data_IF_442683914807
#
_entry.id   IF_442683914807
#
_cell.length_a   1.000
_cell.length_b   1.000
_cell.length_c   1.000
_cell.angle_alpha   90.00
_cell.angle_beta   90.00
_cell.angle_gamma   90.00
#
_symmetry.space_group_name_H-M   'P 1'
#
loop_
_entity.id
_entity.type
_entity.pdbx_description
1 polymer ?
#
# COMPACT_ATOMS: atom_id res chain seq x y z
N UNK A 1 44.24 11.01 -39.78
CA UNK A 1 43.90 10.02 -38.65
C UNK A 1 43.60 10.74 -37.13
N UNK A 2 42.53 11.71 -37.32
CA UNK A 2 42.08 12.70 -35.86
C UNK A 2 40.51 12.25 -36.02
N UNK A 3 39.91 11.32 -34.97
CA UNK A 3 38.87 11.34 -34.66
C UNK A 3 38.65 11.46 -33.02
N UNK A 4 37.73 12.76 -33.59
CA UNK A 4 36.67 13.58 -32.46
C UNK A 4 35.83 12.21 -31.23
N UNK A 5 35.71 12.31 -30.19
CA UNK A 5 34.72 11.46 -29.41
C UNK A 5 33.33 12.23 -29.77
N UNK A 6 32.10 11.04 -30.01
CA UNK A 6 30.82 11.28 -30.34
C UNK A 6 29.99 11.70 -29.08
N UNK A 7 29.78 12.70 -29.03
CA UNK A 7 28.51 13.28 -27.63
C UNK A 7 27.38 12.06 -27.87
N UNK A 8 27.00 11.44 -26.82
CA UNK A 8 25.98 10.75 -26.64
C UNK A 8 25.21 11.67 -25.88
N UNK A 9 23.54 12.09 -27.20
CA UNK A 9 22.65 12.66 -25.98
C UNK A 9 21.81 11.02 -25.80
N UNK A 10 21.55 10.93 -24.92
CA UNK A 10 20.34 9.93 -24.64
C UNK A 10 19.39 10.53 -23.47
N UNK A 11 18.51 11.62 -24.25
CA UNK A 11 17.16 12.08 -23.96
C UNK A 11 15.91 10.95 -24.09
N UNK A 12 15.56 10.24 -22.71
CA UNK A 12 14.48 9.46 -23.08
C UNK A 12 13.23 9.95 -22.83
N UNK A 13 12.54 10.08 -23.52
CA UNK A 13 11.02 10.45 -23.41
C UNK A 13 10.60 9.55 -22.52
N UNK A 14 9.43 9.66 -21.60
CA UNK A 14 8.58 9.28 -21.34
C UNK A 14 7.36 8.32 -21.76
N UNK A 15 7.47 6.76 -21.69
CA UNK A 15 6.59 6.23 -22.60
C UNK A 15 7.01 4.94 -23.00
N UNK A 16 7.97 3.99 -22.47
CA UNK A 16 8.03 2.91 -22.90
C UNK A 16 8.19 1.86 -21.47
N UNK A 17 6.98 1.01 -21.51
CA UNK A 17 6.20 -0.24 -20.66
C UNK A 17 8.25 -1.26 -20.96
N UNK A 18 9.22 -0.88 -20.11
CA UNK A 18 9.89 -1.82 -19.16
C UNK A 18 9.43 -2.65 -18.54
N UNK A 19 10.42 -4.15 -18.72
CA UNK A 19 9.16 -4.97 -17.74
C UNK A 19 9.68 -4.48 -16.41
N UNK A 20 8.41 -4.44 -15.72
CA UNK A 20 8.37 -4.00 -14.29
C UNK A 20 9.08 -5.17 -13.41
N UNK A 21 9.90 -5.78 -12.96
CA UNK A 21 10.09 -6.58 -12.29
C UNK A 21 9.37 -6.65 -10.63
N UNK A 22 8.78 -7.67 -10.43
CA UNK A 22 8.30 -8.06 -8.67
C UNK A 22 9.00 -6.94 -7.54
N UNK A 23 8.34 -6.36 -6.91
CA UNK A 23 9.07 -5.40 -6.04
C UNK A 23 8.70 -5.73 -4.40
N UNK A 24 9.39 -6.28 -3.04
CA UNK A 24 9.14 -5.84 -2.16
C UNK A 24 8.19 -4.50 -1.63
N UNK A 25 7.08 -4.82 -0.78
CA UNK A 25 5.95 -3.87 -0.42
C UNK A 25 6.71 -3.70 0.90
N UNK A 26 7.69 -4.15 1.46
CA UNK A 26 8.06 -4.25 2.74
C UNK A 26 9.65 -4.31 2.81
N UNK A 27 10.28 -3.84 4.27
CA UNK A 27 11.79 -4.28 4.37
C UNK A 27 11.96 -4.01 6.48
N UNK A 28 12.64 -5.22 6.56
CA UNK A 28 12.96 -5.72 7.81
C UNK A 28 13.77 -4.89 8.46
N UNK A 29 13.71 -4.06 9.70
CA UNK A 29 14.52 -3.97 10.43
C UNK A 29 15.30 -4.74 11.65
N UNK A 30 16.23 -5.61 11.53
CA UNK A 30 16.81 -6.35 12.73
C UNK A 30 16.68 -5.28 13.79
N UNK A 31 16.15 -6.18 14.80
CA UNK A 31 16.75 -5.71 16.17
C UNK A 31 17.92 -6.21 16.78
N UNK A 32 19.04 -5.19 17.36
CA UNK A 32 19.98 -5.70 17.36
C UNK A 32 19.63 -5.04 19.29
N UNK A 33 21.52 -5.08 19.70
CA UNK A 33 21.77 -4.86 20.95
C UNK A 33 20.85 -3.28 21.85
N UNK A 34 20.90 -3.26 23.04
CA UNK A 34 20.00 -2.08 23.42
C UNK A 34 20.92 -1.36 24.64
N UNK A 35 20.60 -0.04 25.13
CA UNK A 35 21.04 0.70 26.41
C UNK A 35 20.19 1.09 27.20
N UNK A 36 20.10 1.27 27.78
CA UNK A 36 18.99 2.00 29.19
C UNK A 36 18.79 3.21 28.54
N UNK A 37 17.27 3.79 28.07
CA UNK A 37 17.08 5.34 28.14
C UNK A 37 16.14 5.47 28.94
N UNK A 38 16.38 5.65 30.40
CA UNK A 38 14.54 6.35 30.82
C UNK A 38 14.45 7.79 29.85
N UNK A 39 13.03 8.48 29.65
CA UNK A 39 12.66 9.42 29.09
C UNK A 39 13.05 10.97 29.15
N UNK A 40 13.31 10.74 30.75
CA UNK A 40 13.55 12.39 31.14
C UNK A 40 15.21 12.82 31.01
N UNK A 41 16.08 11.82 30.68
CA UNK A 41 17.38 11.59 30.75
C UNK A 41 18.25 12.42 29.25
N UNK A 42 19.17 12.52 29.24
CA UNK A 42 20.14 13.19 28.01
C UNK A 42 20.07 12.37 26.91
N UNK A 43 20.08 12.48 25.34
CA UNK A 43 19.99 11.42 24.60
C UNK A 43 21.56 10.30 24.53
N UNK A 44 21.10 9.33 25.10
CA UNK A 44 22.05 8.66 25.23
C UNK A 44 23.22 8.05 24.19
N UNK A 45 22.42 8.83 22.53
CA UNK A 45 23.29 9.06 21.08
C UNK A 45 24.25 10.22 21.34
N UNK A 46 23.93 10.97 21.89
CA UNK A 46 24.94 12.46 22.21
C UNK A 46 26.21 12.22 22.36
N UNK A 47 27.22 12.06 21.58
CA UNK A 47 28.86 12.14 22.06
C UNK A 47 29.22 10.51 21.57
N UNK A 48 28.32 10.09 21.22
CA UNK A 48 28.55 8.63 20.72
C UNK A 48 28.90 7.93 18.85
N UNK A 49 28.15 9.46 18.27
CA UNK A 49 27.77 9.35 17.03
C UNK A 49 28.86 8.57 16.57
N UNK A 50 28.01 7.36 16.02
CA UNK A 50 28.57 6.22 14.94
C UNK A 50 28.36 6.65 13.48
N UNK A 51 28.83 6.43 12.77
CA UNK A 51 28.96 6.59 11.48
C UNK A 51 27.51 5.64 10.81
N UNK A 52 26.73 5.74 11.67
CA UNK A 52 25.39 4.92 11.09
C UNK A 52 25.17 5.57 9.69
N UNK A 53 24.64 4.51 8.82
CA UNK A 53 23.30 5.23 7.99
C UNK A 53 22.21 5.64 8.31
N UNK A 54 21.99 6.89 8.21
CA UNK A 54 20.71 7.16 8.62
C UNK A 54 19.49 6.09 8.00
N UNK A 55 19.82 6.24 6.73
CA UNK A 55 18.89 5.47 6.15
C UNK A 55 18.39 4.17 6.35
N UNK A 56 19.22 3.50 7.07
CA UNK A 56 19.43 2.00 7.30
C UNK A 56 19.19 1.74 8.57
N UNK A 57 19.36 2.91 9.41
CA UNK A 57 19.29 2.59 10.57
C UNK A 57 18.11 3.38 11.53
N UNK A 58 17.58 2.73 12.54
CA UNK A 58 16.33 3.17 13.70
C UNK A 58 16.50 2.85 15.06
N UNK A 59 16.30 3.60 16.02
CA UNK A 59 16.27 3.29 17.28
C UNK A 59 15.03 2.93 18.17
N UNK A 60 14.48 2.04 18.07
CA UNK A 60 13.84 1.19 18.62
C UNK A 60 13.63 1.89 19.99
N UNK A 61 12.79 2.48 20.73
CA UNK A 61 12.85 3.17 22.13
C UNK A 61 10.94 2.30 23.08
N UNK A 62 11.72 1.23 23.53
CA UNK A 62 10.35 0.59 24.17
C UNK A 62 10.81 0.00 25.52
N UNK A 63 9.68 0.36 26.38
CA UNK A 63 10.44 0.38 27.94
C UNK A 63 11.55 0.79 28.44
N UNK A 64 11.86 2.11 28.45
CA UNK A 64 12.97 2.46 29.23
C UNK A 64 14.33 2.43 28.41
N UNK A 65 14.40 1.08 27.29
CA UNK A 65 15.35 0.95 26.78
C UNK A 65 15.38 1.62 25.29
N UNK A 66 16.81 1.61 24.29
CA UNK A 66 16.58 1.85 23.00
C UNK A 66 17.41 0.89 22.48
N UNK A 67 16.96 0.38 21.62
CA UNK A 67 17.93 -0.65 20.53
C UNK A 67 18.51 -0.38 19.23
N UNK A 68 19.06 -0.28 18.80
CA UNK A 68 19.78 -0.21 17.95
C UNK A 68 19.18 -1.28 16.60
N UNK A 69 18.28 -0.66 15.61
CA UNK A 69 17.45 -1.34 14.81
C UNK A 69 18.36 -1.08 13.51
N UNK A 70 18.55 -2.43 12.23
CA UNK A 70 19.24 -1.77 10.95
C UNK A 70 18.45 -3.09 9.74
N UNK A 71 18.99 -2.19 8.89
CA UNK A 71 18.08 -2.90 7.28
C UNK A 71 19.34 -2.87 6.24
N UNK A 72 19.05 -4.31 5.92
CA UNK A 72 20.46 -4.80 4.72
C UNK A 72 19.51 -4.98 3.79
N UNK A 73 18.69 -4.65 3.28
CA UNK A 73 18.04 -4.82 2.19
C UNK A 73 18.23 -4.29 0.98
N UNK A 74 18.41 -4.74 -0.19
CA UNK A 74 18.89 -4.36 -1.46
C UNK A 74 17.70 -3.86 -2.55
N UNK A 75 16.47 -3.95 -1.39
CA UNK A 75 15.59 -3.82 -2.40
C UNK A 75 15.19 -2.39 -2.80
N UNK A 76 15.57 -1.93 -2.03
CA UNK A 76 15.06 -0.06 -1.83
C UNK A 76 15.94 0.21 -2.10
N UNK A 77 16.32 1.89 -2.94
CA UNK A 77 17.15 2.75 -2.52
C UNK A 77 17.32 3.48 -1.44
N UNK A 78 18.72 4.50 -1.48
CA UNK A 78 18.39 5.48 0.16
C UNK A 78 17.18 6.10 -0.06
N UNK A 79 17.21 6.84 -0.95
CA UNK A 79 15.85 7.55 -0.94
C UNK A 79 14.00 7.03 -0.74
N UNK A 80 14.47 5.88 -1.35
CA UNK A 80 12.96 5.19 -0.79
C UNK A 80 13.11 4.90 0.76
N UNK A 81 14.06 4.16 1.32
CA UNK A 81 13.91 4.42 2.84
C UNK A 81 13.78 5.61 3.77
N UNK A 82 14.88 6.78 2.99
CA UNK A 82 14.05 8.00 3.71
C UNK A 82 13.05 8.29 3.34
N UNK A 83 12.00 7.76 2.40
CA UNK A 83 10.82 8.59 2.28
C UNK A 83 10.08 7.85 2.84
N UNK A 84 10.17 6.56 3.16
CA UNK A 84 9.01 5.32 3.89
C UNK A 84 9.59 5.64 5.71
N UNK A 85 10.66 5.87 5.90
CA UNK A 85 10.70 6.21 7.54
C UNK A 85 10.42 7.69 7.77
N UNK A 86 11.15 8.99 6.84
CA UNK A 86 10.98 10.21 7.44
C UNK A 86 9.90 11.05 6.72
N UNK A 87 9.68 10.51 5.30
CA UNK A 87 8.56 11.23 4.69
C UNK A 87 7.22 10.78 4.88
N UNK A 88 7.24 9.81 5.19
CA UNK A 88 5.59 9.17 5.17
C UNK A 88 5.31 8.49 6.57
N UNK A 89 6.39 8.25 7.26
CA UNK A 89 6.67 7.28 8.49
C UNK A 89 6.65 6.17 9.19
N UNK A 90 6.45 5.48 8.23
CA UNK A 90 5.71 3.92 7.99
C UNK A 90 6.68 3.47 8.55
N UNK A 91 6.82 3.29 9.63
CA UNK A 91 7.75 2.09 10.77
C UNK A 91 7.03 1.71 11.47
N UNK A 92 6.58 0.30 11.75
CA UNK A 92 5.67 -1.09 12.41
C UNK A 92 6.87 -1.60 13.19
N UNK A 93 6.49 -1.99 14.07
CA UNK A 93 7.18 -2.99 15.14
C UNK A 93 5.80 -4.13 15.07
N UNK A 94 6.57 -5.49 14.91
CA UNK A 94 5.99 -6.38 14.86
C UNK A 94 5.84 -7.06 15.99
N UNK A 95 4.53 -7.30 16.40
CA UNK A 95 4.20 -7.57 17.90
C UNK A 95 3.73 -9.19 18.11
N UNK A 96 3.29 -9.68 16.73
CA UNK A 96 3.08 -11.24 16.40
C UNK A 96 4.01 -11.92 17.08
N UNK A 97 3.65 -12.94 16.90
CA UNK A 97 4.47 -14.64 16.55
C UNK A 97 4.86 -15.07 14.93
N UNK A 98 3.51 -14.36 14.25
CA UNK A 98 3.88 -14.79 12.77
C UNK A 98 4.98 -15.07 11.96
N UNK A 99 5.42 -15.75 10.53
CA UNK A 99 5.95 -15.68 9.89
C UNK A 99 5.56 -13.97 9.21
N UNK A 100 4.49 -14.00 8.53
CA UNK A 100 4.24 -12.49 8.22
C UNK A 100 2.86 -12.00 8.80
N UNK A 101 2.37 -10.84 9.20
CA UNK A 101 1.27 -10.04 9.75
C UNK A 101 0.05 -10.33 8.61
N UNK A 102 -0.82 -10.69 8.78
CA UNK A 102 -2.06 -10.93 8.28
C UNK A 102 -3.06 -10.12 8.92
N UNK A 103 -3.36 -9.29 9.91
CA UNK A 103 -4.03 -8.79 10.42
C UNK A 103 -3.28 -7.28 11.25
N UNK A 104 -2.91 -6.28 10.25
CA UNK A 104 -2.33 -4.93 10.99
C UNK A 104 -2.67 -5.08 12.33
N UNK A 105 -3.67 -4.08 12.35
CA UNK A 105 -4.54 -3.56 13.85
C UNK A 105 -3.93 -4.38 15.12
N UNK A 106 -3.86 -5.85 14.68
CA UNK A 106 -3.34 -6.74 15.61
C UNK A 106 -2.25 -7.02 15.96
N UNK A 107 -1.33 -7.39 14.92
CA UNK A 107 -0.35 -7.79 14.51
C UNK A 107 1.11 -6.84 14.60
N UNK A 108 0.56 -5.77 14.49
CA UNK A 108 1.76 -4.92 13.77
C UNK A 108 1.09 -3.40 15.43
N UNK A 109 2.46 -3.02 15.82
CA UNK A 109 2.11 -1.15 16.46
C UNK A 109 2.86 -0.43 15.51
N UNK A 110 2.03 1.12 15.01
CA UNK A 110 3.02 1.62 14.33
C UNK A 110 3.92 2.16 15.52
N UNK A 111 5.48 3.05 14.90
CA UNK A 111 5.96 3.73 15.21
C UNK A 111 5.93 5.42 15.28
N UNK A 112 6.12 5.41 16.03
CA UNK A 112 6.18 7.62 15.73
C UNK A 112 7.90 8.09 16.18
N UNK A 113 8.55 8.81 15.54
CA UNK A 113 9.69 9.57 15.61
C UNK A 113 9.19 10.25 17.27
N UNK A 114 10.34 9.81 18.26
CA UNK A 114 10.30 10.37 19.02
C UNK A 114 10.50 12.63 19.72
N UNK A 115 9.40 13.17 19.69
CA UNK A 115 9.49 14.66 19.58
C UNK A 115 10.89 14.95 19.78
N UNK A 116 11.66 14.60 21.19
CA UNK A 116 13.00 15.04 20.84
C UNK A 116 13.86 15.01 19.94
N UNK A 117 13.64 13.75 19.14
CA UNK A 117 14.59 13.48 17.97
C UNK A 117 14.34 14.84 16.79
N UNK A 118 13.10 15.57 16.98
CA UNK A 118 12.57 15.77 15.65
C UNK A 118 13.18 17.23 15.87
N UNK A 119 13.46 17.53 16.53
CA UNK A 119 14.09 18.77 17.45
C UNK A 119 15.68 18.87 17.42
N UNK A 120 16.65 17.76 17.28
CA UNK A 120 17.84 17.27 17.57
C UNK A 120 18.56 18.31 16.59
N UNK A 121 19.57 18.94 16.91
CA UNK A 121 20.75 19.22 15.52
C UNK A 121 21.18 18.04 14.84
N UNK A 122 21.27 16.96 15.27
CA UNK A 122 21.99 15.89 14.74
C UNK A 122 21.19 15.01 13.83
N UNK A 123 19.48 15.26 13.52
CA UNK A 123 19.00 14.24 12.98
C UNK A 123 18.70 14.46 11.55
N UNK A 124 20.04 15.47 10.79
CA UNK A 124 20.05 15.65 9.88
C UNK A 124 21.21 14.00 9.41
N UNK A 125 21.43 13.71 10.79
CA UNK A 125 22.63 12.20 10.40
C UNK A 125 21.99 11.32 11.04
N UNK A 126 21.08 11.11 11.90
CA UNK A 126 20.73 10.17 12.98
C UNK A 126 19.81 9.70 12.46
N UNK A 127 19.13 8.32 12.76
CA UNK A 127 18.10 7.22 12.24
C UNK A 127 16.72 7.91 13.08
N UNK A 128 17.33 8.81 14.15
CA UNK A 128 16.21 8.68 15.37
C UNK A 128 15.81 7.75 16.27
N UNK A 129 15.04 8.06 17.31
CA UNK A 129 14.39 7.31 18.33
C UNK A 129 12.86 7.07 18.01
N UNK A 130 12.50 5.83 17.99
CA UNK A 130 11.15 5.75 17.24
C UNK A 130 10.40 4.92 18.88
N UNK A 131 9.35 5.12 18.90
CA UNK A 131 8.57 4.82 20.22
C UNK A 131 7.31 3.77 19.58
N UNK A 132 6.66 3.09 20.14
CA UNK A 132 5.36 2.14 19.75
C UNK A 132 4.55 3.54 19.58
N UNK A 133 3.21 4.05 18.87
CA UNK A 133 2.18 4.69 18.89
C UNK A 133 0.98 3.99 19.49
N UNK A 134 0.42 4.48 20.44
CA UNK A 134 -0.88 3.75 21.52
C UNK A 134 -2.24 3.81 20.37
N UNK A 135 -2.17 4.82 20.02
CA UNK A 135 -3.25 4.87 18.84
C UNK A 135 -3.37 4.03 17.67
N UNK A 136 -4.65 3.31 17.40
CA UNK A 136 -5.05 2.40 16.44
C UNK A 136 -5.37 3.32 14.92
N UNK A 137 -4.58 3.57 14.17
CA UNK A 137 -3.84 4.10 13.50
C UNK A 137 -5.13 3.16 11.36
N UNK A 138 -4.46 1.64 12.05
CA UNK A 138 -5.53 1.17 11.25
C UNK A 138 -6.80 1.04 10.95
N UNK A 139 -7.36 0.91 12.12
CA UNK A 139 -9.38 0.95 12.46
C UNK A 139 -9.46 2.27 11.77
N UNK A 140 -8.83 3.41 12.57
CA UNK A 140 -9.17 4.62 12.21
C UNK A 140 -9.38 5.01 10.65
N UNK A 141 -8.46 4.35 10.02
CA UNK A 141 -7.79 5.24 8.42
C UNK A 141 -8.89 4.08 7.52
N UNK A 142 -9.10 2.64 7.79
CA UNK A 142 -10.29 1.83 7.48
C UNK A 142 -11.11 2.46 7.15
N UNK A 143 -11.69 3.40 8.57
CA UNK A 143 -13.37 3.79 8.79
C UNK A 143 -13.89 4.40 7.56
N UNK A 144 -13.39 5.15 6.68
CA UNK A 144 -13.72 6.02 5.64
C UNK A 144 -14.02 4.89 4.39
N UNK A 145 -13.21 4.30 3.94
CA UNK A 145 -13.30 2.84 3.21
C UNK A 145 -15.02 1.93 4.23
N UNK A 146 -15.00 1.78 5.01
CA UNK A 146 -16.18 0.95 5.47
C UNK A 146 -17.52 1.83 5.24
N UNK A 147 -17.22 3.35 5.55
CA UNK A 147 -18.52 4.20 5.12
C UNK A 147 -18.68 3.66 3.78
N UNK A 148 -17.61 4.22 2.49
CA UNK A 148 -17.87 4.16 1.25
C UNK A 148 -19.03 2.78 0.69
N UNK A 149 -18.31 1.57 1.62
CA UNK A 149 -18.84 0.49 1.50
C UNK A 149 -20.12 0.40 1.40
N UNK A 150 -20.88 0.69 2.91
CA UNK A 150 -21.47 0.79 3.64
C UNK A 150 -22.71 1.66 2.75
N UNK A 151 -22.49 2.99 1.97
CA UNK A 151 -23.34 3.34 1.27
C UNK A 151 -23.37 3.25 -0.41
N UNK A 152 -22.87 2.47 -0.68
CA UNK A 152 -22.46 1.74 -1.80
C UNK A 152 -24.33 1.20 -2.46
N UNK A 153 -25.00 1.66 -4.07
CA UNK A 153 -25.97 1.35 -4.06
C UNK A 153 -25.98 0.62 -5.87
N UNK A 154 -27.01 -0.08 -6.01
CA UNK A 154 -26.38 -0.60 -7.63
C UNK A 154 -25.48 -1.85 -7.74
N UNK A 155 -24.52 -1.74 -9.22
CA UNK A 155 -24.03 -2.86 -9.40
C UNK A 155 -22.65 -2.44 -9.10
N UNK A 156 -21.61 -3.91 -8.14
CA UNK A 156 -20.63 -3.15 -8.03
C UNK A 156 -19.84 -4.43 -8.84
N UNK A 157 -18.59 -3.98 -9.24
CA UNK A 157 -17.73 -4.64 -9.80
C UNK A 157 -15.99 -4.42 -8.79
N UNK A 158 -15.29 -5.28 -8.02
CA UNK A 158 -14.61 -5.80 -7.23
C UNK A 158 -13.34 -6.38 -7.99
N UNK A 159 -12.44 -5.58 -8.19
CA UNK A 159 -11.07 -6.10 -9.34
C UNK A 159 -9.82 -6.31 -8.03
N UNK A 160 -9.68 -7.87 -8.01
CA UNK A 160 -8.41 -8.47 -7.35
C UNK A 160 -9.18 -8.43 -6.08
N UNK A 161 -10.38 -8.77 -5.76
CA UNK A 161 -10.71 -9.55 -4.56
C UNK A 161 -10.67 -9.84 -3.30
N UNK A 162 -9.63 -11.02 -3.89
CA UNK A 162 -8.70 -11.75 -3.36
C UNK A 162 -9.51 -12.54 -1.97
N UNK A 163 -9.62 -12.43 -0.98
CA UNK A 163 -9.84 -13.19 0.26
C UNK A 163 -11.18 -12.34 1.23
N UNK A 164 -12.00 -11.31 0.27
CA UNK A 164 -12.74 -10.53 0.77
C UNK A 164 -12.96 -9.69 1.62
N UNK A 165 -12.35 -9.36 2.27
CA UNK A 165 -11.93 -8.80 3.81
C UNK A 165 -13.11 -8.01 4.40
N UNK A 166 -13.56 -7.11 3.00
CA UNK A 166 -14.84 -6.40 3.19
C UNK A 166 -15.87 -6.78 2.52
N UNK A 167 -16.19 -7.78 2.14
CA UNK A 167 -17.52 -8.22 1.66
C UNK A 167 -18.81 -8.55 3.08
N UNK A 168 -18.09 -8.29 4.47
CA UNK A 168 -19.24 -8.63 5.59
C UNK A 168 -19.75 -7.10 5.79
N UNK A 169 -19.03 -5.90 5.14
CA UNK A 169 -19.10 -4.55 5.40
C UNK A 169 -20.64 -4.07 4.16
N UNK A 170 -20.28 -4.96 3.11
CA UNK A 170 -21.22 -4.99 1.62
C UNK A 170 -22.45 -5.89 2.19
N UNK A 171 -22.60 -7.00 2.38
CA UNK A 171 -23.20 -8.37 3.01
C UNK A 171 -25.03 -7.30 3.41
N UNK A 172 -25.04 -6.59 4.49
CA UNK A 172 -26.01 -5.94 4.71
C UNK A 172 -26.78 -5.24 3.06
N UNK A 173 -25.92 -4.57 2.46
CA UNK A 173 -26.88 -3.58 1.85
C UNK A 173 -27.17 -4.97 0.31
N UNK A 174 -26.34 -6.14 0.21
CA UNK A 174 -26.68 -7.07 -0.51
C UNK A 174 -28.16 -7.68 -0.76
N UNK A 175 -28.22 -8.16 1.09
CA UNK A 175 -29.22 -8.83 1.54
C UNK A 175 -31.23 -7.92 1.42
N UNK A 176 -30.34 -6.58 1.87
CA UNK A 176 -31.31 -5.30 1.45
C UNK A 176 -31.79 -5.05 -0.09
N UNK A 177 -30.94 -6.06 -1.12
CA UNK A 177 -31.31 -5.99 -2.82
C UNK A 177 -30.70 -4.51 -2.83
N UNK A 178 -30.44 -3.59 -2.65
CA UNK A 178 -29.46 -1.94 -2.76
C UNK A 178 -28.40 -2.47 -3.52
N UNK A 179 -28.06 -3.88 -3.06
CA UNK A 179 -26.48 -4.01 -3.95
C UNK A 179 -26.37 -5.11 -4.47
N UNK A 180 -25.97 -5.14 -6.15
CA UNK A 180 -25.57 -6.47 -6.85
C UNK A 180 -24.32 -6.61 -6.31
N UNK A 181 -23.14 -7.31 -6.10
CA UNK A 181 -21.82 -7.80 -6.49
C UNK A 181 -21.35 -8.48 -7.07
N UNK A 182 -20.22 -8.09 -8.10
CA UNK A 182 -19.18 -9.08 -9.01
C UNK A 182 -18.27 -8.94 -8.23
N UNK A 183 -17.15 -10.09 -7.96
CA UNK A 183 -15.53 -9.82 -7.84
C UNK A 183 -15.12 -10.70 -8.62
N UNK A 184 -14.00 -9.97 -9.00
CA UNK A 184 -13.31 -11.06 -9.79
C UNK A 184 -11.84 -10.68 -9.27
N UNK A 185 -11.01 -12.62 -9.49
CA UNK A 185 -9.56 -12.72 -8.85
C UNK A 185 -9.06 -13.94 -9.69
N UNK A 186 -7.94 -13.84 -10.25
CA UNK A 186 -7.49 -15.04 -11.20
C UNK A 186 -7.38 -16.28 -9.93
N UNK A 187 -6.93 -16.25 -8.64
CA UNK A 187 -7.24 -17.55 -8.23
C UNK A 187 -9.09 -17.92 -7.51
N UNK A 188 -8.70 -18.93 -8.17
CA UNK A 188 -10.05 -19.69 -8.20
C UNK A 188 -10.20 -20.68 -7.32
N UNK A 189 -9.29 -21.20 -6.28
CA UNK A 189 -9.34 -21.68 -5.63
C UNK A 189 -10.05 -20.69 -4.02
N UNK A 190 -9.00 -19.48 -3.64
CA UNK A 190 -9.73 -18.19 -3.03
C UNK A 190 -11.04 -17.96 -3.40
N UNK A 191 -11.85 -18.04 -5.10
CA UNK A 191 -13.20 -17.41 -5.02
C UNK A 191 -13.68 -18.60 -4.86
N UNK A 192 -13.55 -20.08 -4.97
CA UNK A 192 -14.36 -21.38 -4.22
C UNK A 192 -14.97 -21.12 -2.79
N UNK A 193 -13.53 -20.84 -1.80
CA UNK A 193 -13.83 -20.37 -0.64
C UNK A 193 -14.94 -19.31 0.03
N UNK A 194 -14.36 -17.79 -1.03
CA UNK A 194 -15.58 -17.39 -1.31
C UNK A 194 -16.63 -17.48 -1.38
N UNK A 195 -17.18 -17.87 -2.38
CA UNK A 195 -18.71 -18.73 -2.65
C UNK A 195 -19.28 -19.34 -1.68
N UNK A 196 -18.48 -20.16 -1.40
CA UNK A 196 -19.33 -21.05 0.10
C UNK A 196 -19.64 -19.84 1.10
N UNK A 197 -18.83 -19.13 1.35
CA UNK A 197 -18.65 -17.94 2.41
C UNK A 197 -20.02 -17.08 2.35
N UNK A 198 -19.98 -16.43 1.42
CA UNK A 198 -20.72 -15.62 0.55
C UNK A 198 -21.53 -16.41 -0.83
N UNK A 199 -22.96 -17.15 -0.63
CA UNK A 199 -23.41 -17.34 -1.87
C UNK A 199 -24.11 -16.55 -2.49
N UNK A 200 -24.25 -15.14 -1.77
CA UNK A 200 -25.00 -13.96 -2.79
C UNK A 200 -24.32 -13.68 -4.09
N UNK A 201 -22.67 -13.25 -3.76
CA UNK A 201 -21.83 -12.78 -4.45
C UNK A 201 -21.66 -13.63 -5.90
N UNK A 202 -21.53 -12.50 -6.75
CA UNK A 202 -21.06 -13.33 -8.43
C UNK A 202 -19.47 -13.43 -8.40
N UNK A 203 -18.21 -14.61 -7.86
CA UNK A 203 -17.41 -14.49 -7.92
C UNK A 203 -16.83 -15.14 -9.56
N UNK A 204 -15.75 -14.55 -10.12
CA UNK A 204 -15.45 -14.90 -11.43
C UNK A 204 -13.77 -15.31 -11.53
N UNK A 205 -13.59 -16.15 -12.13
CA UNK A 205 -12.01 -16.33 -11.71
C UNK A 205 -11.20 -15.95 -13.20
N UNK A 206 -10.76 -14.34 -13.17
CA UNK A 206 -10.45 -13.62 -14.10
C UNK A 206 -9.20 -12.50 -13.78
N UNK A 207 -8.70 -12.79 -14.82
CA UNK A 207 -7.40 -11.98 -14.39
C UNK A 207 -7.56 -10.49 -15.14
N UNK A 208 -7.91 -9.62 -14.19
CA UNK A 208 -7.98 -8.44 -14.99
C UNK A 208 -7.26 -7.85 -15.91
N UNK A 209 -6.44 -8.04 -16.38
CA UNK A 209 -5.64 -7.55 -17.66
C UNK A 209 -6.09 -7.96 -18.92
N UNK A 210 -7.37 -8.91 -18.43
CA UNK A 210 -7.77 -9.49 -19.71
C UNK A 210 -8.96 -10.27 -20.04
N UNK A 211 -9.86 -9.84 -18.93
CA UNK A 211 -11.50 -10.73 -18.40
C UNK A 211 -12.39 -10.06 -18.48
N UNK A 212 -12.42 -8.59 -18.51
CA UNK A 212 -13.75 -7.66 -18.86
C UNK A 212 -14.53 -7.83 -19.80
N UNK A 213 -14.61 -8.63 -20.93
CA UNK A 213 -15.13 -8.70 -21.99
C UNK A 213 -15.81 -9.91 -21.16
N UNK A 214 -15.75 -10.69 -20.58
CA UNK A 214 -17.00 -11.80 -20.26
C UNK A 214 -17.92 -11.57 -19.51
N UNK A 215 -17.93 -10.36 -18.85
CA UNK A 215 -18.77 -9.66 -17.73
C UNK A 215 -19.75 -9.08 -18.56
N UNK A 216 -21.01 -8.76 -18.15
CA UNK A 216 -22.55 -8.66 -18.59
C UNK A 216 -23.15 -7.51 -17.99
N UNK A 217 -23.52 -6.46 -18.75
CA UNK A 217 -23.75 -4.98 -18.30
C UNK A 217 -23.33 -4.23 -17.54
N UNK A 218 -23.49 -2.84 -17.02
CA UNK A 218 -22.90 -1.97 -16.37
C UNK A 218 -22.61 -1.93 -14.64
N UNK A 219 -21.30 -1.15 -14.42
CA UNK A 219 -21.93 -1.21 -13.08
C UNK A 219 -21.27 0.55 -12.64
N UNK A 220 -21.75 0.42 -11.61
CA UNK A 220 -22.12 2.00 -10.73
C UNK A 220 -21.14 2.21 -9.99
N UNK A 221 -20.35 1.09 -9.41
CA UNK A 221 -19.37 1.41 -8.89
C UNK A 221 -18.12 0.34 -9.01
N UNK A 222 -16.62 0.39 -9.43
CA UNK A 222 -15.27 0.21 -9.55
C UNK A 222 -14.82 0.18 -7.73
N UNK A 223 -14.51 -1.50 -7.84
CA UNK A 223 -13.66 -0.71 -6.30
C UNK A 223 -12.18 -1.86 -6.82
N UNK A 224 -11.35 -1.32 -6.17
CA UNK A 224 -9.86 -1.84 -6.30
C UNK A 224 -9.15 -1.31 -5.24
N UNK A 225 -9.02 -2.85 -4.16
CA UNK A 225 -9.20 -2.90 -2.69
C UNK A 225 -7.72 -3.72 -2.63
N UNK A 226 -7.02 -2.72 -2.53
CA UNK A 226 -5.08 -3.49 -1.77
C UNK A 226 -4.69 -4.34 -3.01
N UNK A 227 -5.20 -4.22 -4.27
CA UNK A 227 -4.73 -4.83 -5.95
C UNK A 227 -4.30 -4.06 -6.64
N UNK A 228 -4.16 -2.65 -6.60
CA UNK A 228 -3.68 -1.39 -7.46
C UNK A 228 -2.44 -1.89 -7.82
N UNK A 229 -1.46 -1.88 -6.81
CA UNK A 229 -0.23 -2.61 -6.65
C UNK A 229 0.42 -3.87 -7.35
N UNK A 230 -0.76 -4.69 -7.37
CA UNK A 230 -0.28 -6.42 -7.97
C UNK A 230 -0.53 -5.91 -9.38
N UNK A 231 -1.56 -5.06 -10.04
CA UNK A 231 -1.79 -4.76 -11.70
C UNK A 231 -0.63 -4.80 -12.42
N UNK A 232 0.13 -5.60 -13.71
CA UNK A 232 1.01 -5.02 -14.09
C UNK A 232 0.57 -3.38 -14.96
N UNK A 233 -0.20 -3.71 -15.57
CA UNK A 233 -0.83 -2.00 -16.33
C UNK A 233 -1.79 -1.83 -15.68
N UNK A 234 -2.25 -1.06 -14.30
CA UNK A 234 -3.31 -0.52 -13.67
C UNK A 234 -4.05 0.32 -14.45
N UNK A 235 -3.28 1.32 -15.25
CA UNK A 235 -3.70 1.89 -16.30
C UNK A 235 -4.76 1.77 -17.32
N UNK A 236 -3.92 0.84 -18.32
CA UNK A 236 -4.50 0.08 -19.43
C UNK A 236 -6.05 -0.91 -18.54
N UNK A 237 -5.89 -1.80 -17.33
CA UNK A 237 -6.89 -2.29 -16.76
C UNK A 237 -8.04 -1.08 -16.75
N UNK A 238 -7.60 0.00 -15.59
CA UNK A 238 -8.61 1.19 -15.53
C UNK A 238 -9.45 1.30 -16.70
N UNK A 239 -8.65 1.83 -17.39
CA UNK A 239 -8.90 2.06 -18.79
C UNK A 239 -10.40 1.15 -19.11
N UNK A 240 -10.15 -0.34 -19.49
CA UNK A 240 -10.99 -1.28 -20.01
C UNK A 240 -11.95 -1.20 -19.16
N UNK A 241 -11.98 -1.53 -17.35
CA UNK A 241 -12.81 -1.36 -16.65
C UNK A 241 -13.61 -0.24 -16.55
N UNK A 242 -13.41 0.98 -16.56
CA UNK A 242 -14.00 2.15 -16.59
C UNK A 242 -15.39 2.36 -17.74
N UNK A 243 -14.83 1.79 -19.06
CA UNK A 243 -15.87 1.51 -20.27
C UNK A 243 -17.14 0.61 -19.94
N UNK A 244 -17.01 0.41 -18.92
CA UNK A 244 -18.33 -0.80 -17.98
C UNK A 244 -18.30 -0.03 -17.10
N UNK A 245 -18.08 1.26 -16.66
CA UNK A 245 -19.31 2.39 -15.51
C UNK A 245 -20.22 3.10 -16.05
N UNK A 246 -21.05 3.13 -15.49
CA UNK A 246 -22.52 3.73 -15.80
C UNK A 246 -21.75 5.61 -15.76
N UNK A 247 -22.34 6.49 -16.26
CA UNK A 247 -21.87 8.06 -16.34
C UNK A 247 -22.27 8.35 -15.14
N UNK A 248 -21.43 9.11 -14.27
CA UNK A 248 -21.44 9.41 -12.79
C UNK A 248 -21.26 8.56 -11.52
N UNK A 249 -21.14 7.04 -12.21
CA UNK A 249 -20.61 6.07 -11.84
C UNK A 249 -19.36 6.54 -10.89
N UNK A 250 -18.72 5.05 -10.12
CA UNK A 250 -17.47 5.89 -8.87
C UNK A 250 -16.46 4.80 -9.11
N UNK A 251 -15.51 5.50 -8.85
CA UNK A 251 -14.16 4.43 -8.42
C UNK A 251 -13.56 4.70 -7.20
N UNK A 252 -13.09 3.46 -6.64
CA UNK A 252 -12.62 3.74 -5.25
C UNK A 252 -11.09 3.02 -5.28
N UNK A 253 -10.05 3.53 -5.10
CA UNK A 253 -8.85 2.80 -5.19
C UNK A 253 -8.41 3.19 -3.89
N UNK A 254 -7.93 1.67 -3.25
CA UNK A 254 -6.91 2.02 -1.66
C UNK A 254 -5.80 0.85 -1.84
N UNK A 255 -4.89 1.69 -1.64
CA UNK A 255 -3.69 0.43 -1.63
C UNK A 255 -2.59 0.83 -0.30
N UNK A 256 -1.63 0.52 -0.76
CA UNK A 256 -0.37 0.83 0.79
C UNK A 256 0.71 0.85 -0.41
N UNK A 257 1.47 2.03 0.72
CA UNK A 257 2.95 2.54 0.56
C UNK A 257 3.95 1.41 0.93
N UNK A 258 4.78 1.05 0.76
CA UNK A 258 5.98 0.64 1.40
C UNK A 258 5.89 0.78 2.86
N UNK A 259 6.53 0.27 3.55
CA UNK A 259 6.82 -0.28 4.92
C UNK A 259 7.94 -0.51 5.97
N UNK A 260 8.31 -0.12 6.71
CA UNK A 260 9.51 -0.83 7.55
C UNK A 260 9.00 -1.13 8.93
N UNK A 261 9.69 -3.12 8.85
CA UNK A 261 8.96 -3.65 9.93
C UNK A 261 10.11 -4.20 11.01
N UNK A 262 9.69 -3.39 11.96
CA UNK A 262 11.40 -4.09 13.16
C UNK A 262 10.86 -5.39 13.90
N UNK A 263 11.38 -6.26 13.43
CA UNK A 263 11.19 -7.60 14.15
C UNK A 263 12.54 -8.50 14.39
N UNK A 264 12.70 -9.29 15.50
CA UNK A 264 13.42 -10.02 15.99
C UNK A 264 14.51 -11.01 14.69
N UNK A 265 15.72 -11.09 14.91
CA UNK A 265 16.57 -11.24 14.01
C UNK A 265 16.42 -12.69 13.05
N UNK A 266 15.77 -13.77 14.19
CA UNK A 266 15.15 -15.14 13.45
C UNK A 266 14.06 -14.85 12.54
N UNK A 267 13.33 -14.56 13.05
CA UNK A 267 11.74 -13.84 11.98
C UNK A 267 11.41 -13.28 11.14
N UNK A 268 13.08 -12.01 10.57
CA UNK A 268 13.43 -11.61 9.94
C UNK A 268 14.31 -12.70 8.48
N UNK A 269 14.71 -13.28 8.88
CA UNK A 269 15.25 -14.28 8.48
C UNK A 269 14.47 -15.50 7.99
N UNK A 270 13.36 -15.83 8.44
CA UNK A 270 12.38 -16.71 7.71
C UNK A 270 11.40 -15.90 6.67
N UNK A 271 11.70 -14.71 7.14
CA UNK A 271 10.54 -13.74 6.16
C UNK A 271 11.02 -13.40 5.23
N UNK A 272 12.29 -13.38 5.36
CA UNK A 272 12.85 -13.34 4.00
C UNK A 272 13.30 -14.57 2.88
N UNK A 273 13.37 -16.01 3.61
CA UNK A 273 13.68 -17.31 3.33
C UNK A 273 12.10 -17.04 2.51
N UNK A 274 11.00 -17.20 3.09
CA UNK A 274 9.68 -17.27 2.88
C UNK A 274 9.33 -16.73 1.64
N UNK A 275 9.14 -17.13 0.30
CA UNK A 275 8.72 -16.95 -1.13
C UNK A 275 7.15 -15.55 -0.66
N UNK A 276 7.28 -15.13 0.01
CA UNK A 276 5.47 -14.81 0.58
C UNK A 276 5.14 -13.79 -0.59
N UNK A 277 4.82 -14.51 -1.51
CA UNK A 277 3.99 -13.81 -2.41
C UNK A 277 4.32 -12.04 -2.90
N UNK A 278 5.68 -12.13 -3.75
CA UNK A 278 5.92 -10.48 -4.06
C UNK A 278 5.22 -10.83 -5.63
N UNK A 279 3.89 -9.99 -5.44
CA UNK A 279 3.03 -9.58 -6.72
C UNK A 279 2.74 -8.12 -6.80
N UNK A 280 3.69 -7.72 -6.33
CA UNK A 280 4.23 -5.68 -6.29
C UNK A 280 4.66 -5.84 -7.24
N UNK A 281 4.05 -5.18 -8.05
CA UNK A 281 4.75 -4.48 -9.87
C UNK A 281 5.42 -2.83 -8.80
N UNK A 282 4.66 -2.60 -8.26
CA UNK A 282 5.36 -1.15 -7.61
C UNK A 282 4.56 -0.73 -5.96
N UNK A 283 5.01 0.31 -5.31
CA UNK A 283 4.44 0.51 -4.21
C UNK A 283 4.07 2.14 -4.48
N UNK A 284 2.88 2.34 -5.05
CA UNK A 284 2.59 3.81 -5.62
C UNK A 284 2.06 4.47 -4.66
N UNK A 285 2.46 5.51 -4.29
CA UNK A 285 1.46 6.36 -3.56
C UNK A 285 0.01 6.95 -3.99
N UNK A 286 -0.69 7.65 -3.31
CA UNK A 286 -1.85 7.92 -4.14
C UNK A 286 -1.44 9.53 -5.18
N UNK A 287 -0.50 10.23 -4.96
CA UNK A 287 -0.07 11.28 -6.14
C UNK A 287 0.31 10.29 -7.17
N UNK A 288 1.52 9.20 -7.01
CA UNK A 288 1.94 8.26 -8.36
C UNK A 288 0.31 7.67 -8.77
N UNK A 289 -0.62 7.04 -8.07
CA UNK A 289 -1.32 6.59 -8.52
C UNK A 289 -2.18 7.47 -9.65
N UNK A 290 -2.92 8.82 -8.80
CA UNK A 290 -3.64 9.32 -9.62
C UNK A 290 -3.37 10.45 -10.83
N UNK A 291 -1.14 10.45 -11.11
CA UNK A 291 -0.52 10.98 -12.24
C UNK A 291 -0.96 9.45 -13.13
N UNK A 292 -1.13 8.13 -12.48
CA UNK A 292 -0.96 6.93 -13.43
C UNK A 292 -2.79 7.10 -14.40
N UNK A 293 -3.76 7.89 -13.31
CA UNK A 293 -5.00 8.29 -14.10
C UNK A 293 -5.21 9.41 -14.96
N UNK A 294 -4.36 10.17 -15.25
CA UNK A 294 -4.25 11.70 -15.58
C UNK A 294 -4.80 11.07 -17.14
N UNK A 295 -5.91 11.79 -17.35
CA UNK A 295 -6.19 12.30 -18.90
C UNK A 295 -7.24 10.52 -19.14
N UNK A 296 -7.83 10.12 -18.25
CA UNK A 296 -8.88 9.22 -18.17
C UNK A 296 -9.95 10.44 -17.61
N UNK A 297 -11.46 9.80 -17.78
CA UNK A 297 -12.61 10.69 -17.75
C UNK A 297 -13.23 10.77 -16.14
N UNK A 298 -12.11 10.95 -14.98
CA UNK A 298 -12.60 10.75 -13.60
C UNK A 298 -11.82 11.81 -12.91
N UNK A 299 -13.26 12.03 -12.11
CA UNK A 299 -13.35 13.69 -11.29
C UNK A 299 -12.55 13.32 -9.97
N UNK A 300 -11.89 13.67 -9.41
CA UNK A 300 -11.61 13.47 -7.65
C UNK A 300 -12.09 14.18 -6.94
N UNK A 301 -12.98 13.17 -6.22
CA UNK A 301 -13.78 13.13 -4.65
C UNK A 301 -13.11 13.53 -3.63
N UNK A 302 -12.59 12.20 -3.34
CA UNK A 302 -11.78 12.31 -2.36
C UNK A 302 -10.34 12.00 -2.31
N UNK A 303 -9.61 12.32 -1.55
CA UNK A 303 -7.93 11.43 -2.12
C UNK A 303 -7.22 11.82 -0.04
N UNK A 304 -7.15 10.55 0.30
CA UNK A 304 -6.26 10.12 1.70
C UNK A 304 -4.92 10.22 0.92
N UNK A 305 -4.30 11.12 1.62
CA UNK A 305 -2.18 10.39 1.29
C UNK A 305 -2.28 9.67 2.76
N UNK A 306 -0.77 9.16 2.27
CA UNK A 306 0.02 9.02 3.27
C UNK A 306 0.70 9.58 4.31
N UNK A 307 0.42 9.70 5.12
CA UNK A 307 1.33 10.78 6.28
C UNK A 307 1.54 10.23 7.60
N UNK A 308 2.55 10.68 8.39
CA UNK A 308 3.25 10.08 9.24
C UNK A 308 2.59 10.00 10.52
N UNK A 309 1.09 10.60 10.76
CA UNK A 309 0.10 10.09 11.56
C UNK A 309 -0.64 9.33 10.58
N UNK A 310 -0.15 8.68 9.60
CA UNK A 310 -1.80 7.76 9.08
C UNK A 310 -0.92 5.88 9.28
N UNK A 311 -1.78 5.26 8.70
CA UNK A 311 -1.53 4.37 8.85
C UNK A 311 -0.84 3.84 7.21
N UNK A 312 -0.36 3.21 6.70
CA UNK A 312 0.46 2.77 5.10
C UNK A 312 -0.12 3.04 4.44
N UNK A 313 -1.80 2.92 4.30
CA UNK A 313 -3.01 2.87 3.60
C UNK A 313 -3.13 4.18 2.68
N UNK A 314 -3.56 4.73 1.55
CA UNK A 314 -3.97 5.52 1.00
C UNK A 314 -5.59 5.17 0.60
N UNK A 315 -6.49 6.45 0.03
CA UNK A 315 -7.08 6.06 -0.73
C UNK A 315 -7.86 7.11 -1.61
N UNK A 316 -8.37 7.02 -2.37
CA UNK A 316 -8.95 7.50 -3.66
C UNK A 316 -9.99 7.36 -3.91
N UNK A 317 -11.13 8.64 -3.95
CA UNK A 317 -12.66 8.29 -4.54
C UNK A 317 -12.86 8.96 -5.71
N UNK A 318 -13.20 8.76 -6.70
CA UNK A 318 -13.09 9.42 -8.23
C UNK A 318 -15.03 9.24 -8.85
N UNK A 319 -15.21 9.96 -9.35
CA UNK A 319 -16.92 10.22 -10.24
C UNK A 319 -15.86 10.04 -11.59
N UNK A 320 -17.16 8.70 -12.17
CA UNK A 320 -16.65 8.93 -13.66
C UNK A 320 -17.38 10.02 -14.38
N UNK A 321 -16.74 10.63 -15.44
CA UNK A 321 -17.40 12.26 -15.75
C UNK A 321 -18.82 11.48 -16.28
N UNK A 322 -19.92 12.42 -16.10
CA UNK A 322 -21.25 12.08 -16.56
C UNK A 322 -21.90 12.61 -17.99
N UNK A 323 -21.18 13.36 -18.57
CA UNK A 323 -21.00 13.73 -19.59
C UNK A 323 -20.52 12.80 -20.91
N UNK A 324 -19.53 11.73 -20.57
CA UNK A 324 -18.79 11.16 -21.29
C UNK A 324 -20.12 9.84 -21.80
N UNK A 325 -20.03 9.66 -23.26
CA UNK A 325 -20.48 8.83 -23.86
C UNK A 325 -19.37 8.04 -23.81
N UNK A 326 -18.91 6.88 -23.61
CA UNK A 326 -18.13 6.12 -24.16
C UNK A 326 -19.00 4.83 -25.11
N UNK A 327 -18.16 5.31 -26.47
CA UNK A 327 -18.39 5.02 -27.58
C UNK A 327 -17.48 3.20 -27.10
N UNK A 328 -18.53 2.41 -26.86
CA UNK A 328 -18.15 0.99 -26.90
C UNK A 328 -17.73 0.37 -28.26
N UNK A 329 -16.48 0.25 -28.97
CA UNK A 329 -16.63 -0.43 -29.70
C UNK A 329 -16.87 -1.71 -30.16
N UNK A 330 -18.30 -1.90 -30.69
CA UNK A 330 -18.59 -3.31 -30.75
C UNK A 330 -17.59 -4.05 -31.53
#
# INVERSE_FOLDING_TARGET
MSGQPAQRVDGTAPGQTGDVGLRSNSLNFVIGPGVPWPSDEACPLLGAHPGFDRARTLWLSLKGQIRLCETHTSDFSREELLQIKDGYGQLYVDVSRKLAPDDFARDLRKLQERPECRRCHFRAECGGAWGALATDVFSRDEGRLLELLTGLRGRVLDIGCGDGPYLKAIEPSVLEGCVSYVGIDPDAQRLAVLKQRYPWADFRALAAEIGFDSLSGTFDHLLLLRSFNHLRSPRETLERALARVSPGGTLTLVDNVAYGLVRERELARRAEASAAEHEHFRNADARQALELLRGLPLELVEVHEVTPASSNQWLIHLRVDPTRRLELNS
#
